data_IF_728244250474
#
_entry.id   IF_728244250474
#
_cell.length_a   1.000
_cell.length_b   1.000
_cell.length_c   1.000
_cell.angle_alpha   90.00
_cell.angle_beta   90.00
_cell.angle_gamma   90.00
#
_symmetry.space_group_name_H-M   'P 1'
#
loop_
_entity.id
_entity.type
_entity.pdbx_description
1 polymer ?
#
# COMPACT_ATOMS: atom_id res chain seq x y z
N UNK A 1 10.13 29.74 19.52
CA UNK A 1 10.20 29.19 17.86
C UNK A 1 9.28 28.27 17.68
N UNK A 2 9.49 27.09 18.58
CA UNK A 2 8.32 25.89 18.17
C UNK A 2 6.83 26.71 18.25
N UNK A 3 6.35 27.16 19.12
CA UNK A 3 5.01 27.84 19.20
C UNK A 3 4.31 28.62 18.68
N UNK A 4 5.54 29.59 17.83
CA UNK A 4 5.62 30.18 16.55
C UNK A 4 4.93 29.53 15.45
N UNK A 5 5.90 28.79 15.41
CA UNK A 5 5.30 27.28 14.02
C UNK A 5 4.12 26.78 14.44
N UNK A 6 3.61 26.30 15.48
CA UNK A 6 2.29 25.97 15.63
C UNK A 6 2.13 27.07 15.51
N UNK A 7 1.70 28.33 15.68
CA UNK A 7 0.45 29.15 16.13
C UNK A 7 0.00 30.06 14.63
N UNK A 8 1.49 30.31 14.59
CA UNK A 8 1.45 31.31 12.87
C UNK A 8 0.62 32.24 12.77
N UNK A 9 0.67 32.89 14.04
CA UNK A 9 0.28 34.30 14.54
C UNK A 9 -1.18 34.29 14.23
N UNK A 10 -1.54 33.51 14.94
CA UNK A 10 -2.85 33.13 15.19
C UNK A 10 -3.25 32.27 14.19
N UNK A 11 -2.62 32.08 12.50
CA UNK A 11 -3.52 30.81 12.04
C UNK A 11 -3.05 29.40 12.49
N UNK A 12 -2.39 29.24 12.63
CA UNK A 12 -1.52 28.01 13.03
C UNK A 12 -2.84 26.50 12.85
N UNK A 13 -3.93 27.04 14.02
CA UNK A 13 -5.53 25.85 13.54
C UNK A 13 -5.60 26.06 12.66
N UNK A 14 -6.36 26.33 11.74
CA UNK A 14 -6.77 26.29 10.22
C UNK A 14 -5.65 25.71 9.30
N UNK A 15 -4.25 26.30 9.34
CA UNK A 15 -3.19 25.12 8.64
C UNK A 15 -3.02 23.90 9.28
N UNK A 16 -2.84 23.61 10.23
CA UNK A 16 -2.95 22.24 10.84
C UNK A 16 -4.28 21.70 10.74
N UNK A 17 -5.26 22.54 10.82
CA UNK A 17 -6.67 21.37 10.37
C UNK A 17 -6.55 21.35 8.78
N UNK A 18 -6.15 22.00 7.98
CA UNK A 18 -6.71 21.38 6.56
C UNK A 18 -5.31 20.68 6.26
N UNK A 19 -3.88 20.83 6.84
CA UNK A 19 -2.77 19.06 7.08
C UNK A 19 -3.17 17.79 7.26
N UNK A 20 -3.94 18.14 8.56
CA UNK A 20 -4.83 17.55 9.14
C UNK A 20 -6.14 16.67 8.31
N UNK A 21 -6.64 17.51 7.39
CA UNK A 21 -8.45 16.57 6.83
C UNK A 21 -7.48 15.92 5.74
N UNK A 22 -6.40 16.45 5.14
CA UNK A 22 -5.35 15.71 4.05
C UNK A 22 -4.93 14.81 3.96
N UNK A 23 -3.44 14.64 5.09
CA UNK A 23 -3.37 13.49 5.63
C UNK A 23 -4.24 12.17 5.70
N UNK A 24 -5.76 13.04 6.46
CA UNK A 24 -6.34 11.75 6.55
C UNK A 24 -7.31 11.33 5.65
N UNK A 25 -7.06 12.26 4.62
CA UNK A 25 -7.88 11.51 3.39
C UNK A 25 -6.95 10.85 2.55
N UNK A 26 -5.95 11.05 2.40
CA UNK A 26 -4.77 10.20 1.83
C UNK A 26 -4.74 8.88 2.70
N UNK A 27 -4.54 9.01 3.61
CA UNK A 27 -4.41 8.24 4.74
C UNK A 27 -5.73 6.76 4.31
N UNK A 28 -6.87 7.47 4.35
CA UNK A 28 -8.06 6.68 4.30
C UNK A 28 -8.03 5.93 2.66
N UNK A 29 -7.42 6.81 1.23
CA UNK A 29 -7.14 6.17 -0.41
C UNK A 29 -6.32 5.44 0.00
N UNK A 30 -4.88 5.44 0.84
CA UNK A 30 -3.57 4.39 1.03
C UNK A 30 -4.52 3.03 1.99
N UNK A 31 -4.88 3.24 2.73
CA UNK A 31 -6.12 2.13 3.36
C UNK A 31 -6.72 1.27 2.96
N UNK A 32 -7.28 1.86 1.70
CA UNK A 32 -8.35 1.09 0.85
C UNK A 32 -7.44 0.55 0.09
N UNK A 33 -6.50 0.78 -1.02
CA UNK A 33 -5.23 0.52 -1.83
C UNK A 33 -5.00 -0.95 -1.45
N UNK A 34 -4.33 -0.68 0.28
CA UNK A 34 -3.29 -1.58 0.67
C UNK A 34 -4.14 -2.71 0.80
N UNK A 35 -5.45 -2.66 1.36
CA UNK A 35 -6.36 -3.55 1.64
C UNK A 35 -6.35 -4.34 0.19
N UNK A 36 -6.62 -3.79 -1.15
CA UNK A 36 -7.11 -4.27 -2.07
C UNK A 36 -5.65 -4.94 -2.71
N UNK A 37 -4.40 -4.24 -2.50
CA UNK A 37 -3.33 -4.89 -2.86
C UNK A 37 -3.16 -6.63 -1.97
N UNK A 38 -3.31 -6.01 -0.91
CA UNK A 38 -3.12 -7.76 0.05
C UNK A 38 -4.39 -8.62 -0.56
N UNK A 39 -5.51 -8.32 -0.92
CA UNK A 39 -6.66 -8.97 -1.83
C UNK A 39 -6.22 -9.62 -3.13
N UNK A 40 -5.46 -8.99 -4.14
CA UNK A 40 -4.49 -9.25 -5.01
C UNK A 40 -3.55 -10.37 -4.85
N UNK A 41 -2.60 -9.59 -3.66
CA UNK A 41 -1.40 -10.65 -3.83
C UNK A 41 -1.86 -12.62 -3.22
N UNK A 42 -2.90 -12.69 -2.29
CA UNK A 42 -3.76 -13.67 -1.54
C UNK A 42 -4.15 -13.95 -3.41
N UNK A 43 -4.70 -13.62 -4.09
CA UNK A 43 -5.25 -14.02 -5.25
C UNK A 43 -4.60 -14.77 -5.82
N UNK A 44 -3.56 -14.07 -6.36
CA UNK A 44 -2.61 -14.39 -7.12
C UNK A 44 -1.57 -15.89 -6.46
N UNK A 45 -1.32 -15.94 -4.77
CA UNK A 45 -1.02 -16.94 -4.59
C UNK A 45 -1.46 -18.60 -4.41
N UNK A 46 -2.91 -17.85 -4.55
CA UNK A 46 -4.10 -18.98 -4.89
C UNK A 46 -3.95 -19.86 -6.36
N UNK A 47 -3.85 -18.80 -7.43
CA UNK A 47 -3.67 -19.15 -8.66
C UNK A 47 -2.05 -20.04 -9.26
N UNK A 48 -1.03 -18.91 -8.36
CA UNK A 48 0.30 -19.34 -8.64
C UNK A 48 0.27 -21.48 -7.80
N UNK A 49 -0.38 -21.57 -6.98
CA UNK A 49 -0.39 -22.71 -5.93
C UNK A 49 -1.24 -23.61 -6.67
N UNK A 50 -2.38 -23.50 -7.60
CA UNK A 50 -3.22 -24.24 -8.60
C UNK A 50 -2.69 -24.68 -9.97
N UNK A 51 -1.68 -23.44 -10.30
CA UNK A 51 -1.29 -23.60 -11.17
C UNK A 51 -0.26 -24.92 -11.79
N UNK A 52 -0.22 -25.70 -12.41
CA UNK A 52 0.99 -26.52 -13.07
C UNK A 52 2.29 -25.99 -13.21
N UNK A 53 3.19 -27.08 -12.43
CA UNK A 53 4.77 -25.89 -12.58
C UNK A 53 5.59 -26.05 -14.05
N UNK A 54 5.10 -26.03 -15.00
CA UNK A 54 5.07 -25.54 -16.53
C UNK A 54 4.46 -24.17 -16.46
N UNK A 55 3.61 -23.77 -15.91
CA UNK A 55 3.08 -22.69 -16.17
C UNK A 55 3.10 -21.56 -15.13
N UNK A 56 3.20 -22.21 -14.09
CA UNK A 56 4.22 -21.07 -12.46
C UNK A 56 5.39 -20.62 -13.14
N UNK A 57 6.36 -21.38 -13.80
CA UNK A 57 7.48 -20.67 -14.34
C UNK A 57 7.36 -19.22 -15.24
N UNK A 58 6.30 -19.30 -16.27
CA UNK A 58 5.88 -18.74 -17.13
C UNK A 58 5.36 -16.94 -16.40
N UNK A 59 4.30 -17.13 -15.74
CA UNK A 59 4.11 -16.33 -14.48
C UNK A 59 4.78 -15.46 -13.99
N UNK A 60 6.34 -16.48 -13.36
CA UNK A 60 7.08 -15.85 -12.45
C UNK A 60 7.97 -14.87 -12.98
N UNK A 61 8.75 -15.85 -14.58
CA UNK A 61 9.19 -14.83 -15.52
C UNK A 61 8.70 -13.56 -16.00
N UNK A 62 7.67 -13.22 -16.46
CA UNK A 62 7.11 -11.87 -16.75
C UNK A 62 6.85 -10.91 -15.81
N UNK A 63 6.71 -11.74 -14.49
CA UNK A 63 6.26 -10.14 -13.35
C UNK A 63 7.44 -10.43 -12.32
N UNK A 64 8.25 -9.31 -12.21
CA UNK A 64 9.01 -9.03 -11.17
C UNK A 64 8.23 -9.16 -9.58
N UNK A 65 6.61 -8.59 -9.89
CA UNK A 65 5.97 -8.57 -8.67
C UNK A 65 5.68 -10.02 -8.07
N UNK A 66 5.29 -10.58 -8.89
CA UNK A 66 4.68 -12.19 -8.83
C UNK A 66 5.81 -13.36 -8.27
N UNK A 67 6.90 -13.03 -8.80
CA UNK A 67 7.94 -13.58 -8.30
C UNK A 67 8.42 -13.55 -6.46
N UNK A 68 8.26 -12.05 -6.43
CA UNK A 68 8.54 -11.40 -5.08
C UNK A 68 7.58 -11.77 -3.84
N UNK A 69 5.94 -12.00 -4.39
CA UNK A 69 4.90 -12.51 -3.96
C UNK A 69 5.11 -14.09 -3.49
N UNK A 70 5.67 -14.90 -4.59
CA UNK A 70 5.96 -16.46 -4.40
C UNK A 70 6.46 -16.59 -3.54
N UNK A 71 7.48 -15.78 -2.98
CA UNK A 71 8.85 -15.90 -2.31
C UNK A 71 8.50 -15.69 -0.60
N UNK A 72 7.63 -14.99 -0.58
CA UNK A 72 6.77 -14.39 1.04
C UNK A 72 5.91 -15.01 1.17
N UNK A 73 5.51 -16.03 0.45
CA UNK A 73 4.21 -16.54 0.64
C UNK A 73 4.77 -17.94 1.19
N UNK A 74 5.94 -18.53 0.05
CA UNK A 74 6.55 -20.11 0.57
C UNK A 74 7.86 -20.11 1.63
N UNK A 75 7.54 -19.09 2.47
CA UNK A 75 8.46 -19.42 3.81
C UNK A 75 8.09 -20.10 4.84
#
# INVERSE_FOLDING_TARGET
MIKDLIMMNGYGFYVWFSFGITILACGFLYYKTFKKLKKYEKELACKILELSDAEREIELKKSKVANQVFLNYNK
#
